data_IF_107179092387
#
_entry.id   IF_107179092387
#
_cell.length_a   1.000
_cell.length_b   1.000
_cell.length_c   1.000
_cell.angle_alpha   90.00
_cell.angle_beta   90.00
_cell.angle_gamma   90.00
#
_symmetry.space_group_name_H-M   'P 1'
#
loop_
_entity.id
_entity.type
_entity.pdbx_description
1 polymer ?
#
# COMPACT_ATOMS: atom_id res chain seq x y z
N UNK A 1 0.52 -11.07 -5.15
CA UNK A 1 0.37 -9.53 -5.03
C UNK A 1 0.46 -8.32 -4.26
N UNK A 2 -0.89 -8.55 -3.89
CA UNK A 2 -1.17 -7.26 -2.68
C UNK A 2 -0.26 -7.74 -1.58
N UNK A 3 0.13 -8.87 -0.91
CA UNK A 3 0.97 -8.73 0.49
C UNK A 3 1.71 -8.67 0.69
N UNK A 4 2.50 -8.34 -0.71
CA UNK A 4 3.61 -8.03 -1.26
C UNK A 4 4.26 -6.19 -1.22
N UNK A 5 2.64 -5.84 -1.83
CA UNK A 5 2.40 -3.91 -1.73
C UNK A 5 2.62 -3.54 -0.50
N UNK A 6 1.28 -4.42 0.81
CA UNK A 6 1.37 -4.11 2.01
C UNK A 6 2.55 -4.05 2.68
N UNK A 7 2.75 -5.35 2.14
CA UNK A 7 4.63 -5.40 3.31
C UNK A 7 5.52 -4.25 3.08
N UNK A 8 5.68 -4.03 1.91
CA UNK A 8 6.85 -3.25 1.59
C UNK A 8 6.32 -1.58 2.01
N UNK A 9 4.89 -0.96 2.02
CA UNK A 9 4.08 0.07 1.97
C UNK A 9 4.52 0.16 3.70
N UNK A 10 4.11 -0.98 4.33
CA UNK A 10 4.11 -1.21 5.72
C UNK A 10 5.44 -0.92 6.28
N UNK A 11 5.93 -1.28 6.17
CA UNK A 11 7.50 -1.44 6.27
C UNK A 11 8.77 -0.18 5.48
N UNK A 12 8.15 0.48 4.94
CA UNK A 12 8.64 1.60 4.43
C UNK A 12 8.07 2.92 4.74
N UNK A 13 6.65 2.90 5.35
CA UNK A 13 5.73 3.65 6.42
C UNK A 13 6.68 4.10 8.13
N UNK A 14 6.15 2.56 7.94
CA UNK A 14 6.81 1.73 9.81
C UNK A 14 8.42 2.65 9.78
N UNK A 15 9.58 2.46 8.84
CA UNK A 15 10.61 2.70 9.20
C UNK A 15 10.73 4.23 9.26
N UNK A 16 10.24 5.51 8.41
CA UNK A 16 10.28 6.88 8.36
C UNK A 16 8.83 7.28 9.52
N UNK A 17 8.35 6.52 10.54
CA UNK A 17 7.23 7.05 10.75
C UNK A 17 7.99 8.10 11.96
N UNK A 18 7.34 9.19 12.58
CA UNK A 18 8.18 10.37 13.45
C UNK A 18 7.75 9.80 14.44
N UNK A 19 9.15 10.04 15.43
CA UNK A 19 9.24 9.59 16.90
C UNK A 19 7.37 9.82 17.93
N UNK A 20 7.67 8.84 18.89
CA UNK A 20 5.95 9.23 19.44
C UNK A 20 4.90 8.11 18.72
N UNK A 21 4.12 7.99 19.89
CA UNK A 21 3.07 7.18 19.20
C UNK A 21 1.83 7.65 18.61
N UNK A 22 1.96 9.26 18.66
CA UNK A 22 1.35 9.89 17.68
C UNK A 22 1.60 10.13 16.02
N UNK A 23 3.02 10.12 16.38
CA UNK A 23 3.31 9.77 15.11
C UNK A 23 3.45 8.63 13.92
N UNK A 24 3.50 7.11 14.95
CA UNK A 24 3.40 6.16 14.34
C UNK A 24 1.50 6.17 13.92
N UNK A 25 0.76 6.54 14.90
CA UNK A 25 -0.75 6.43 14.61
C UNK A 25 -1.15 7.05 13.36
N UNK A 26 -0.12 8.45 12.65
CA UNK A 26 -0.34 8.96 11.59
C UNK A 26 0.16 8.16 10.49
N UNK A 27 1.53 7.62 10.62
CA UNK A 27 2.39 6.75 9.81
C UNK A 27 1.55 5.62 9.30
N UNK A 28 0.69 5.17 10.38
CA UNK A 28 -0.08 3.83 10.08
C UNK A 28 -0.95 4.16 8.96
N UNK A 29 -2.15 4.93 9.71
CA UNK A 29 -2.95 5.85 8.81
C UNK A 29 -2.76 5.90 7.05
N UNK A 30 -1.77 6.85 7.09
CA UNK A 30 -1.09 7.11 6.07
C UNK A 30 -0.70 5.93 5.22
N UNK A 31 -0.16 4.72 5.71
CA UNK A 31 0.55 3.61 4.99
C UNK A 31 -0.58 2.68 4.26
N UNK A 32 -1.83 2.38 5.38
CA UNK A 32 -3.15 1.84 4.80
C UNK A 32 -3.96 2.93 3.43
N UNK A 33 -3.76 4.13 3.94
CA UNK A 33 -4.13 4.95 2.68
C UNK A 33 -3.63 4.38 1.05
N UNK A 34 -1.98 4.65 1.47
CA UNK A 34 -1.62 4.08 -0.18
C UNK A 34 -1.34 2.72 -0.57
N UNK A 35 -1.30 1.93 0.51
CA UNK A 35 -1.51 0.53 0.15
C UNK A 35 -2.89 0.67 -0.60
N UNK A 36 -3.82 0.95 0.04
CA UNK A 36 -5.22 0.88 -0.76
C UNK A 36 -5.23 1.14 -1.99
N UNK A 37 -4.82 2.42 -2.18
CA UNK A 37 -4.60 3.10 -3.91
C UNK A 37 -3.30 2.55 -4.67
N UNK A 38 -2.64 1.93 -4.15
CA UNK A 38 -1.77 0.34 -4.90
C UNK A 38 -2.27 -0.33 -5.41
N UNK A 39 -3.14 -1.15 -4.95
CA UNK A 39 -4.03 -2.32 -4.25
C UNK A 39 -5.00 -1.77 -6.11
N UNK A 40 -5.60 -0.75 -5.73
CA UNK A 40 -6.27 -0.49 -6.93
C UNK A 40 -6.29 -0.30 -8.26
N UNK A 41 -4.76 0.44 -8.14
CA UNK A 41 -3.93 0.36 -9.49
C UNK A 41 -3.42 -1.20 -9.96
N UNK A 42 -2.85 -1.88 -8.98
CA UNK A 42 -2.79 -2.94 -9.70
C UNK A 42 -3.49 -4.13 -9.48
N UNK A 43 -4.64 -4.04 -8.87
CA UNK A 43 -6.42 -4.60 -9.40
C UNK A 43 -6.50 -4.42 -11.12
N UNK A 44 -6.80 -2.84 -11.34
CA UNK A 44 -6.89 -2.23 -12.81
C UNK A 44 -5.94 -3.04 -13.26
N UNK A 45 -4.44 -2.96 -13.27
CA UNK A 45 -3.59 -3.74 -14.20
C UNK A 45 -4.09 -4.87 -14.73
N UNK A 46 -4.07 -5.80 -13.71
CA UNK A 46 -4.46 -7.04 -13.39
C UNK A 46 -5.52 -7.54 -13.92
N UNK A 47 -6.55 -7.02 -13.98
CA UNK A 47 -7.83 -7.20 -14.85
C UNK A 47 -8.03 -6.44 -16.62
N UNK A 48 -7.17 -5.79 -16.99
CA UNK A 48 -6.59 -5.45 -18.50
C UNK A 48 -6.00 -6.67 -18.93
N UNK A 49 -4.94 -6.45 -17.88
CA UNK A 49 -3.57 -7.69 -19.13
C UNK A 49 -4.51 -9.33 -18.50
N UNK A 50 -5.24 -9.22 -17.64
CA UNK A 50 -5.67 -11.06 -17.79
C UNK A 50 -7.44 -10.84 -18.65
N UNK A 51 -8.44 -9.81 -19.04
CA UNK A 51 -9.28 -10.12 -19.27
C UNK A 51 -9.30 -9.24 -20.47
N UNK A 52 -8.81 -7.93 -20.96
CA UNK A 52 -8.82 -7.14 -22.22
C UNK A 52 -8.10 -8.23 -23.05
N UNK A 53 -6.41 -8.48 -22.76
CA UNK A 53 -5.86 -8.99 -23.59
C UNK A 53 -5.88 -10.27 -24.12
N UNK A 54 -7.18 -11.21 -23.76
CA UNK A 54 -7.25 -12.09 -24.50
C UNK A 54 -8.72 -12.63 -25.28
#
# INVERSE_FOLDING_TARGET
VFGVIISIVGCYKGLHARQGAEGVGLATTASVVLSIILIFITDYFMTVLLYVGG
#
